data_IF_700124561212
#
_entry.id   IF_700124561212
#
_cell.length_a   1.000
_cell.length_b   1.000
_cell.length_c   1.000
_cell.angle_alpha   90.00
_cell.angle_beta   90.00
_cell.angle_gamma   90.00
#
_symmetry.space_group_name_H-M   'P 1'
#
loop_
_entity.id
_entity.type
_entity.pdbx_description
1 polymer ?
#
# COMPACT_ATOMS: atom_id res chain seq x y z
N UNK A 1 -4.44 -12.28 -9.54
CA UNK A 1 -5.49 -11.65 -9.43
C UNK A 1 -5.51 -10.20 -10.18
N UNK A 2 -6.41 -9.88 -10.83
CA UNK A 2 -6.18 -8.49 -12.03
C UNK A 2 -5.65 -7.27 -11.02
N UNK A 3 -6.10 -6.85 -10.11
CA UNK A 3 -6.00 -5.71 -9.39
C UNK A 3 -4.72 -4.86 -9.60
N UNK A 4 -3.65 -5.71 -9.16
CA UNK A 4 -2.35 -5.46 -9.39
C UNK A 4 -2.03 -4.68 -10.54
N UNK A 5 -2.47 -5.83 -11.60
CA UNK A 5 -2.14 -5.21 -13.09
C UNK A 5 -2.67 -3.87 -13.23
N UNK A 6 -4.38 -3.87 -13.13
CA UNK A 6 -4.58 -2.51 -13.37
C UNK A 6 -3.96 -1.24 -13.08
N UNK A 7 -3.45 -1.14 -11.37
CA UNK A 7 -2.38 -0.17 -10.71
C UNK A 7 -1.41 -0.50 -11.91
N UNK A 8 -0.26 -1.35 -12.08
CA UNK A 8 0.86 -1.40 -12.90
C UNK A 8 0.55 -0.26 -14.31
N UNK A 9 -0.59 -0.63 -15.12
CA UNK A 9 -1.05 -0.48 -16.16
C UNK A 9 -1.56 1.02 -16.31
N UNK A 10 -1.96 1.49 -15.33
CA UNK A 10 -2.71 3.04 -14.97
C UNK A 10 -1.89 3.59 -14.79
N UNK A 11 -0.49 3.23 -14.15
CA UNK A 11 0.94 3.91 -13.66
C UNK A 11 1.84 4.27 -15.06
N UNK A 12 1.36 3.83 -16.37
CA UNK A 12 2.02 3.77 -17.73
C UNK A 12 1.34 4.08 -18.39
N UNK A 13 -0.23 4.17 -18.74
CA UNK A 13 -0.94 4.76 -19.44
C UNK A 13 -1.37 6.19 -18.87
N UNK A 14 -0.72 6.84 -17.82
CA UNK A 14 -1.11 8.40 -17.63
C UNK A 14 0.37 8.86 -17.14
N UNK A 15 1.59 9.39 -17.60
CA UNK A 15 2.89 9.37 -16.79
C UNK A 15 2.12 11.11 -16.54
N UNK A 16 1.22 11.76 -17.03
CA UNK A 16 1.17 13.06 -17.10
C UNK A 16 0.79 13.38 -15.05
N UNK A 17 0.54 12.90 -14.76
CA UNK A 17 -0.31 12.84 -13.88
C UNK A 17 1.05 13.23 -12.87
N UNK A 18 1.78 13.01 -12.88
CA UNK A 18 2.51 12.71 -11.37
C UNK A 18 3.60 14.45 -12.02
N UNK A 19 3.67 14.51 -13.49
CA UNK A 19 4.24 16.11 -13.62
C UNK A 19 3.16 17.29 -12.97
N UNK A 20 1.99 16.77 -12.60
CA UNK A 20 0.98 18.00 -12.47
C UNK A 20 1.03 18.88 -10.99
N UNK A 21 1.53 18.08 -10.33
CA UNK A 21 1.83 17.88 -8.66
C UNK A 21 1.48 16.92 -7.88
N UNK A 22 1.64 17.06 -6.50
CA UNK A 22 1.69 16.07 -5.52
C UNK A 22 0.54 15.07 -5.53
N UNK A 23 1.08 13.11 -5.85
CA UNK A 23 0.37 12.27 -5.97
C UNK A 23 0.21 11.35 -5.09
N UNK A 24 -0.86 11.30 -4.39
CA UNK A 24 -1.10 10.17 -3.43
C UNK A 24 -2.18 9.20 -4.04
N UNK A 25 -1.90 7.78 -3.94
CA UNK A 25 -2.63 6.46 -3.98
C UNK A 25 -2.64 5.72 -3.16
N UNK A 26 -4.15 5.62 -2.45
CA UNK A 26 -4.63 4.98 -1.68
C UNK A 26 -5.54 4.22 -1.30
N UNK A 27 -5.46 2.88 -0.94
CA UNK A 27 -6.95 1.97 -0.89
C UNK A 27 -6.38 0.43 -0.85
N UNK A 28 -7.11 -0.51 -0.89
CA UNK A 28 -6.99 -1.66 -1.46
C UNK A 28 -6.20 -1.83 -2.82
N UNK A 29 -5.17 -2.72 -2.82
CA UNK A 29 -4.10 -2.66 -3.98
C UNK A 29 -4.32 -4.34 -4.25
N UNK A 30 -4.33 -5.13 -2.95
CA UNK A 30 -4.94 -6.26 -2.96
C UNK A 30 -3.99 -7.32 -3.38
N UNK A 31 -2.43 -7.08 -3.35
CA UNK A 31 -1.38 -7.31 -3.63
C UNK A 31 -0.49 -7.62 -2.48
N UNK A 32 0.45 -7.91 -2.65
CA UNK A 32 1.83 -8.23 -1.70
C UNK A 32 3.11 -8.46 -2.44
N UNK A 33 4.32 -8.18 -1.85
CA UNK A 33 5.57 -8.97 -2.01
C UNK A 33 5.46 -10.43 -1.72
N UNK A 34 4.32 -11.01 -1.17
CA UNK A 34 4.76 -12.40 -1.19
C UNK A 34 3.91 -13.14 -2.44
N UNK A 35 3.22 -12.57 -2.73
CA UNK A 35 2.24 -12.86 -3.93
C UNK A 35 3.61 -12.83 -5.25
N UNK A 36 4.53 -12.12 -5.20
CA UNK A 36 5.13 -11.48 -6.61
C UNK A 36 5.36 -12.56 -7.82
N UNK A 37 5.68 -13.97 -7.18
CA UNK A 37 5.85 -15.76 -8.45
C UNK A 37 4.71 -15.48 -8.95
N UNK A 38 3.39 -15.48 -8.48
CA UNK A 38 2.00 -15.58 -8.42
C UNK A 38 1.60 -14.56 -10.09
N UNK A 39 2.31 -13.72 -10.54
CA UNK A 39 2.46 -12.41 -11.54
C UNK A 39 3.23 -12.07 -12.15
N UNK A 40 2.95 -11.74 -13.52
CA UNK A 40 3.75 -11.27 -14.35
C UNK A 40 4.83 -10.52 -13.74
N UNK A 41 6.36 -10.34 -14.08
CA UNK A 41 7.59 -9.68 -12.66
C UNK A 41 7.19 -8.47 -13.47
N UNK A 42 7.08 -7.59 -14.47
CA UNK A 42 6.52 -6.54 -14.69
C UNK A 42 5.05 -5.57 -14.34
N UNK A 43 4.37 -6.23 -13.58
CA UNK A 43 2.87 -6.27 -13.59
C UNK A 43 2.56 -6.82 -12.06
N UNK A 44 3.59 -6.71 -11.10
CA UNK A 44 3.37 -7.41 -9.93
C UNK A 44 3.84 -6.36 -8.69
N UNK A 45 3.31 -6.67 -7.38
CA UNK A 45 3.72 -5.50 -6.14
C UNK A 45 4.72 -4.93 -6.93
N UNK A 46 5.93 -5.46 -6.22
CA UNK A 46 7.57 -4.56 -6.21
C UNK A 46 7.90 -4.10 -7.40
N UNK A 47 7.07 -3.95 -8.36
CA UNK A 47 7.27 -3.85 -10.08
C UNK A 47 6.48 -2.56 -9.95
N UNK A 48 5.18 -2.36 -8.96
CA UNK A 48 4.45 -1.13 -8.95
C UNK A 48 5.51 -0.04 -7.55
N UNK A 49 5.68 -1.00 -6.44
CA UNK A 49 6.45 -0.23 -5.62
C UNK A 49 7.68 0.66 -6.15
N UNK A 50 8.26 0.20 -7.28
CA UNK A 50 9.64 0.75 -8.03
C UNK A 50 9.09 1.41 -8.74
N UNK A 51 7.91 1.71 -9.43
CA UNK A 51 7.74 2.55 -10.71
C UNK A 51 7.18 3.83 -9.78
N UNK A 52 6.75 3.67 -8.20
CA UNK A 52 6.08 4.72 -7.68
C UNK A 52 7.50 5.17 -6.83
N UNK A 53 8.51 4.72 -6.38
CA UNK A 53 9.67 4.93 -5.74
C UNK A 53 11.06 5.54 -6.87
N UNK A 54 10.73 5.37 -8.04
CA UNK A 54 11.44 5.95 -8.99
C UNK A 54 10.92 7.47 -9.45
N UNK A 55 9.82 7.69 -9.58
CA UNK A 55 8.63 8.96 -9.38
C UNK A 55 8.87 9.76 -7.98
N UNK A 56 9.45 8.96 -7.26
CA UNK A 56 9.72 10.10 -5.35
C UNK A 56 8.36 9.84 -4.72
N UNK A 57 7.92 8.81 -4.92
CA UNK A 57 6.47 8.18 -4.20
C UNK A 57 6.49 6.64 -3.36
N UNK A 58 6.15 7.00 -2.12
CA UNK A 58 7.17 6.01 -0.76
C UNK A 58 5.31 5.58 -0.50
N UNK A 59 5.57 4.05 0.24
CA UNK A 59 4.62 3.63 1.44
C UNK A 59 4.61 4.77 2.38
N UNK A 60 3.76 4.94 2.94
CA UNK A 60 3.58 5.72 4.39
C UNK A 60 4.01 5.00 5.38
N UNK A 61 3.27 3.46 5.23
CA UNK A 61 3.58 2.81 6.12
C UNK A 61 5.16 2.11 6.68
N UNK A 62 5.40 2.05 5.14
CA UNK A 62 6.83 0.96 4.79
C UNK A 62 7.90 2.31 5.69
N UNK A 63 8.17 3.78 4.96
CA UNK A 63 9.04 4.61 5.24
C UNK A 63 8.56 4.81 7.24
N UNK A 64 7.86 5.06 7.66
CA UNK A 64 7.44 5.05 9.03
C UNK A 64 8.07 3.92 10.10
N UNK A 65 7.46 2.30 9.50
CA UNK A 65 7.87 1.16 10.48
C UNK A 65 9.37 0.52 9.80
N UNK A 66 9.99 1.14 8.82
CA UNK A 66 11.31 0.85 8.16
C UNK A 66 10.96 -0.69 8.04
N UNK A 67 9.96 -1.50 7.97
CA UNK A 67 9.65 -3.10 7.53
C UNK A 67 10.15 -2.98 5.53
N UNK A 68 10.65 -4.37 5.15
CA UNK A 68 10.35 -4.39 4.41
C UNK A 68 9.18 -4.67 4.02
N UNK A 69 9.39 -4.51 2.38
CA UNK A 69 7.89 -4.99 2.07
C UNK A 69 7.42 -6.21 1.82
N UNK A 70 6.22 -6.75 2.20
CA UNK A 70 5.94 -8.26 2.05
C UNK A 70 6.41 -9.01 3.68
N UNK A 71 6.77 -7.98 4.49
CA UNK A 71 7.29 -8.47 6.06
C UNK A 71 6.82 -7.51 7.09
N UNK A 72 5.81 -6.80 6.65
CA UNK A 72 4.89 -6.17 7.06
C UNK A 72 4.19 -6.92 8.96
N UNK A 73 4.33 -6.62 10.08
CA UNK A 73 4.01 -7.05 10.88
C UNK A 73 2.42 -6.31 11.06
N UNK A 74 2.15 -5.42 11.08
CA UNK A 74 0.83 -5.46 11.04
C UNK A 74 -0.19 -5.89 9.69
N UNK A 75 -1.43 -6.31 9.83
CA UNK A 75 -2.12 -6.80 8.70
C UNK A 75 -3.28 -5.41 8.80
N UNK A 76 -3.87 -4.89 6.95
CA UNK A 76 -5.09 -4.41 6.76
C UNK A 76 -5.84 -5.17 6.53
N UNK A 77 -5.77 -6.73 6.30
CA UNK A 77 -7.10 -7.56 5.88
C UNK A 77 -6.59 -8.91 6.26
N UNK A 78 -8.00 -9.94 6.62
CA UNK A 78 -8.52 -10.92 8.04
C UNK A 78 -9.04 -11.96 6.44
N UNK A 79 -8.68 -12.33 5.47
CA UNK A 79 -9.32 -13.57 4.82
C UNK A 79 -10.66 -13.89 5.49
N UNK A 80 -11.80 -13.73 5.21
CA UNK A 80 -12.92 -14.13 5.92
C UNK A 80 -13.28 -14.11 7.10
N UNK A 81 -12.42 -12.30 7.82
CA UNK A 81 -12.84 -12.73 8.96
C UNK A 81 -11.78 -13.31 9.75
N UNK A 82 -10.92 -14.19 9.63
CA UNK A 82 -10.02 -15.08 10.24
C UNK A 82 -8.59 -14.04 10.82
N UNK A 83 -8.45 -14.22 11.93
CA UNK A 83 -7.25 -13.71 12.84
C UNK A 83 -5.85 -14.65 12.13
N UNK A 84 -6.06 -15.70 11.48
CA UNK A 84 -5.24 -16.74 11.12
C UNK A 84 -4.65 -16.21 9.72
N UNK A 85 -5.30 -15.55 8.73
CA UNK A 85 -5.37 -15.51 7.87
C UNK A 85 -4.66 -14.45 7.65
N UNK A 86 -4.06 -13.43 7.84
CA UNK A 86 -4.04 -11.80 8.02
C UNK A 86 -2.94 -11.77 7.05
N UNK A 87 -3.26 -9.90 6.46
CA UNK A 87 -2.49 -10.05 4.91
C UNK A 87 -2.31 -8.32 5.02
N UNK A 88 -0.95 -7.95 4.28
CA UNK A 88 -1.40 -6.08 4.11
C UNK A 88 -1.32 -5.76 2.94
N UNK A 89 -2.58 -5.54 2.38
CA UNK A 89 -2.76 -5.17 1.32
C UNK A 89 -3.52 -3.91 0.69
N UNK A 90 -3.87 -2.91 1.97
CA UNK A 90 -4.30 -1.93 1.87
C UNK A 90 -3.05 -1.11 2.15
N UNK A 91 -2.99 -0.09 1.03
CA UNK A 91 -1.81 0.99 1.02
C UNK A 91 -2.02 2.25 0.85
N UNK A 92 -0.96 3.58 1.57
CA UNK A 92 -1.05 4.68 1.23
C UNK A 92 0.48 4.94 0.79
N UNK A 93 0.28 5.36 -0.34
CA UNK A 93 1.74 5.68 -1.20
C UNK A 93 1.56 7.44 -2.09
N UNK A 94 2.33 8.07 -1.12
CA UNK A 94 2.51 9.56 -1.19
C UNK A 94 3.92 10.23 -1.44
N UNK A 95 3.95 11.14 -1.67
CA UNK A 95 5.18 11.86 -2.31
C UNK A 95 6.40 11.96 -0.77
N UNK A 96 7.24 11.32 -1.16
CA UNK A 96 8.88 11.07 -0.03
C UNK A 96 8.70 12.33 0.62
N UNK A 97 8.97 13.86 -0.08
CA UNK A 97 9.04 14.98 1.01
C UNK A 97 8.12 14.76 1.63
N UNK A 98 6.57 14.30 1.62
CA UNK A 98 5.37 14.15 3.14
C UNK A 98 5.59 13.38 3.97
N UNK A 99 6.65 12.15 3.53
CA UNK A 99 6.84 11.11 4.53
C UNK A 99 7.55 11.62 5.51
N UNK A 100 8.53 12.53 5.52
CA UNK A 100 9.15 13.01 6.58
C UNK A 100 8.33 13.87 7.10
N UNK A 101 6.76 14.19 7.06
CA UNK A 101 6.37 15.55 7.93
C UNK A 101 4.93 14.05 8.48
N UNK A 102 4.90 13.05 8.50
CA UNK A 102 4.26 11.84 8.99
C UNK A 102 3.98 12.30 10.43
N UNK A 103 2.91 12.25 11.10
CA UNK A 103 3.13 12.50 12.93
C UNK A 103 2.55 10.70 13.07
N UNK A 104 1.28 10.68 11.89
CA UNK A 104 1.13 9.42 12.47
C UNK A 104 0.70 8.64 11.17
N UNK A 105 1.09 6.90 11.51
CA UNK A 105 0.60 5.89 11.25
C UNK A 105 0.32 4.73 12.08
N UNK A 106 -1.36 4.50 11.83
CA UNK A 106 -2.30 3.74 12.45
C UNK A 106 -2.91 2.58 11.58
N UNK A 107 -2.37 1.03 12.00
CA UNK A 107 -3.66 0.16 11.53
C UNK A 107 -4.72 -0.47 12.25
N UNK A 108 -6.17 0.21 11.75
CA UNK A 108 -6.55 -0.97 13.11
C UNK A 108 -6.64 -2.45 13.56
N UNK A 109 -6.87 -2.82 14.76
CA UNK A 109 -6.81 -3.98 15.41
C UNK A 109 -7.78 -4.66 14.89
N UNK A 110 -7.53 -6.08 14.87
CA UNK A 110 -8.40 -7.19 14.07
C UNK A 110 -9.74 -7.26 15.59
N UNK A 111 -9.92 -6.99 16.54
CA UNK A 111 -10.73 -6.60 17.82
C UNK A 111 -11.58 -5.84 17.78
N UNK A 112 -10.94 -5.00 17.29
CA UNK A 112 -11.98 -3.35 16.89
C UNK A 112 -12.53 -3.36 16.30
N UNK A 113 -12.29 -4.09 15.21
CA UNK A 113 -12.61 -4.12 13.60
C UNK A 113 -13.37 -5.21 13.28
N UNK A 114 -12.99 -6.54 13.69
CA UNK A 114 -14.13 -7.64 13.71
C UNK A 114 -15.55 -7.90 12.80
N UNK A 115 -16.08 -6.91 13.82
CA UNK A 115 -17.75 -7.05 13.08
C UNK A 115 -17.82 -5.91 12.45
N UNK A 116 -16.97 -5.18 11.78
CA UNK A 116 -17.53 -3.93 10.42
C UNK A 116 -17.16 -4.61 9.28
N UNK A 117 -15.69 -5.01 9.43
CA UNK A 117 -14.76 -5.76 7.85
C UNK A 117 -14.23 -6.70 8.47
N UNK A 118 -13.96 -7.46 7.35
CA UNK A 118 -12.47 -7.91 7.28
C UNK A 118 -11.25 -6.83 6.96
N UNK A 119 -11.41 -5.88 6.32
CA UNK A 119 -10.63 -4.87 6.25
C UNK A 119 -10.21 -4.16 7.39
N UNK A 120 -8.78 -3.36 8.00
CA UNK A 120 -8.77 -2.65 8.78
C UNK A 120 -8.07 -1.47 8.38
N UNK A 121 -8.51 -0.42 8.88
CA UNK A 121 -8.17 1.02 8.78
C UNK A 121 -6.78 1.33 8.64
N UNK A 122 -6.03 1.79 7.86
CA UNK A 122 -5.08 2.60 7.91
C UNK A 122 -5.22 3.99 7.49
N UNK A 123 -4.86 4.32 8.99
CA UNK A 123 -5.08 5.88 9.09
C UNK A 123 -3.54 6.54 8.86
N UNK A 124 -3.28 7.57 7.99
CA UNK A 124 -1.89 8.33 7.69
C UNK A 124 -2.32 10.05 8.66
N UNK A 125 -1.45 10.56 9.20
CA UNK A 125 -1.53 11.94 9.06
C UNK A 125 -0.80 12.54 9.13
N UNK A 126 -0.45 13.77 8.72
CA UNK A 126 0.49 14.73 7.82
C UNK A 126 0.66 15.86 8.08
N UNK A 127 1.62 16.52 9.31
CA UNK A 127 1.97 17.58 9.63
C UNK A 127 1.96 19.05 8.41
N UNK A 128 1.48 19.75 8.42
CA UNK A 128 1.15 21.25 7.68
C UNK A 128 2.51 21.57 7.98
#
# INVERSE_FOLDING_TARGET
>A
MPYIRAVATTIDMYPEIFDQGPVVMLGDFNANTIWDKTHPKHLNHSSVVKRLADRGIVSAYHHVRGEPQGKESEATFYLHHDASKPFHIDYCFLPKAWAERISLVEVGTFQKWEGHSDHRPLLIEIRG
#
